data_IF_656831519332
#
_entry.id   IF_656831519332
#
_cell.length_a   1.000
_cell.length_b   1.000
_cell.length_c   1.000
_cell.angle_alpha   90.00
_cell.angle_beta   90.00
_cell.angle_gamma   90.00
#
_symmetry.space_group_name_H-M   'P 1'
#
loop_
_entity.id
_entity.type
_entity.pdbx_description
1 polymer ?
#
# COMPACT_ATOMS: atom_id res chain seq x y z
N UNK A 1 -10.59 4.30 -14.13
CA UNK A 1 -10.92 3.20 -12.47
C UNK A 1 -11.04 4.13 -11.46
N UNK A 2 -12.04 3.21 -11.14
CA UNK A 2 -12.95 3.79 -9.56
C UNK A 2 -11.04 4.50 -8.67
N UNK A 3 -10.17 3.73 -8.62
CA UNK A 3 -9.60 3.71 -7.83
C UNK A 3 -8.93 5.17 -8.54
N UNK A 4 -8.73 5.94 -9.47
CA UNK A 4 -8.28 7.11 -9.53
C UNK A 4 -9.46 8.59 -8.89
N UNK A 5 -10.59 8.00 -9.12
CA UNK A 5 -11.55 8.43 -7.88
C UNK A 5 -11.17 8.72 -6.42
N UNK A 6 -11.02 7.33 -6.49
CA UNK A 6 -10.52 7.18 -4.28
C UNK A 6 -8.95 8.47 -4.46
N UNK A 7 -8.14 8.31 -5.55
CA UNK A 7 -6.92 9.16 -5.27
C UNK A 7 -7.27 10.81 -5.18
N UNK A 8 -8.19 10.79 -6.07
CA UNK A 8 -8.44 12.33 -6.36
C UNK A 8 -9.15 12.72 -5.17
N UNK A 9 -10.45 12.09 -4.24
CA UNK A 9 -10.73 12.53 -3.04
C UNK A 9 -9.19 12.83 -2.14
N UNK A 10 -8.91 12.06 -1.87
CA UNK A 10 -7.89 12.12 -0.78
C UNK A 10 -6.54 12.96 -1.01
N UNK A 11 -6.35 13.44 -2.56
CA UNK A 11 -5.82 14.93 -2.61
C UNK A 11 -6.46 15.76 -2.23
N UNK A 12 -7.67 16.15 -1.97
CA UNK A 12 -8.31 17.16 -1.65
C UNK A 12 -8.38 16.79 -0.05
N UNK A 13 -8.45 15.53 0.70
CA UNK A 13 -8.30 15.78 2.03
C UNK A 13 -6.89 16.16 2.29
N UNK A 14 -5.45 15.92 1.82
CA UNK A 14 -4.46 16.46 1.75
C UNK A 14 -4.49 18.20 2.17
N UNK A 15 -4.83 18.52 0.88
CA UNK A 15 -5.04 20.00 0.73
C UNK A 15 -5.65 20.69 2.04
N UNK A 16 -6.10 19.86 2.61
CA UNK A 16 -6.61 20.26 4.11
C UNK A 16 -6.53 19.86 5.48
N UNK A 17 -4.63 19.78 5.15
CA UNK A 17 -4.00 19.22 6.41
C UNK A 17 -4.78 18.33 7.45
N UNK A 18 -4.11 17.07 7.62
CA UNK A 18 -4.96 16.43 8.50
C UNK A 18 -5.84 15.95 8.28
N UNK A 19 -6.65 15.94 6.74
CA UNK A 19 -7.76 15.83 7.12
C UNK A 19 -8.10 14.82 6.06
N UNK A 20 -6.83 13.69 6.15
CA UNK A 20 -7.18 12.57 5.31
C UNK A 20 -7.03 11.30 6.23
N UNK A 21 -8.32 10.47 6.12
CA UNK A 21 -8.66 9.69 7.74
C UNK A 21 -7.66 8.32 7.00
N UNK A 22 -7.17 8.94 5.88
CA UNK A 22 -6.08 7.02 6.07
C UNK A 22 -4.62 7.58 6.00
N UNK A 23 -4.54 8.72 6.08
CA UNK A 23 -3.07 8.81 6.50
C UNK A 23 -2.55 8.80 7.78
N UNK A 24 -0.92 7.99 7.44
CA UNK A 24 -0.07 7.72 8.56
C UNK A 24 0.95 9.02 8.65
N UNK A 25 1.41 8.99 10.39
CA UNK A 25 2.74 9.88 10.36
C UNK A 25 4.04 9.45 10.51
N UNK A 26 3.79 7.92 10.74
CA UNK A 26 5.33 6.94 10.97
C UNK A 26 5.22 6.26 10.66
N UNK A 27 6.00 5.31 10.70
CA UNK A 27 6.45 3.38 10.07
C UNK A 27 5.59 3.14 10.81
N UNK A 28 5.18 3.06 12.21
CA UNK A 28 5.08 2.61 13.39
C UNK A 28 3.41 2.25 13.68
N UNK A 29 2.65 3.36 12.40
CA UNK A 29 1.43 3.50 12.51
C UNK A 29 0.87 2.45 11.28
N UNK A 30 1.68 1.72 10.57
CA UNK A 30 1.47 0.65 9.46
C UNK A 30 0.58 -0.27 10.39
N UNK A 31 -0.47 -1.08 9.30
CA UNK A 31 -1.30 -1.81 10.04
C UNK A 31 -1.71 -2.44 8.47
N UNK A 32 -2.51 -3.60 9.04
CA UNK A 32 -3.56 -4.25 7.89
C UNK A 32 -4.74 -4.88 8.68
N UNK A 33 -5.73 -4.42 8.79
CA UNK A 33 -7.05 -4.61 9.34
C UNK A 33 -8.18 -5.15 8.59
N UNK A 34 -8.86 -6.29 9.02
CA UNK A 34 -10.15 -6.67 8.23
C UNK A 34 -11.39 -6.77 8.63
N UNK A 35 -12.21 -6.09 7.81
CA UNK A 35 -13.65 -6.01 8.32
C UNK A 35 -14.67 -7.03 7.24
N UNK A 36 -14.76 -8.13 7.96
CA UNK A 36 -15.28 -9.01 6.51
C UNK A 36 -14.63 -9.23 5.53
N UNK A 37 -15.20 -9.01 4.26
CA UNK A 37 -14.31 -8.93 2.90
C UNK A 37 -13.35 -8.16 2.35
N UNK A 38 -13.59 -6.69 3.54
CA UNK A 38 -12.72 -5.97 3.44
C UNK A 38 -11.56 -5.97 4.07
N UNK A 39 -10.21 -5.49 3.37
CA UNK A 39 -9.07 -5.75 3.96
C UNK A 39 -8.34 -3.89 3.90
N UNK A 40 -7.95 -2.95 4.77
CA UNK A 40 -7.54 -1.73 4.60
C UNK A 40 -5.97 -2.38 5.05
N UNK A 41 -5.09 -1.79 4.08
CA UNK A 41 -3.69 -1.95 4.52
C UNK A 41 -2.91 -0.81 4.66
N UNK A 42 -2.76 0.01 5.68
CA UNK A 42 -2.01 1.14 5.84
C UNK A 42 -0.39 1.11 5.65
N UNK A 43 0.10 1.70 4.92
CA UNK A 43 1.47 1.08 4.37
C UNK A 43 2.27 2.56 4.37
N UNK A 44 3.15 3.15 4.98
CA UNK A 44 4.19 4.03 4.63
C UNK A 44 5.38 3.80 3.27
N UNK A 45 5.75 4.83 2.58
CA UNK A 45 6.85 4.49 1.68
C UNK A 45 7.94 5.35 2.03
N UNK A 46 8.89 5.23 2.54
CA UNK A 46 10.38 6.00 2.46
C UNK A 46 11.35 5.44 1.89
N UNK A 47 12.37 6.36 1.65
CA UNK A 47 13.80 5.88 0.34
C UNK A 47 13.66 4.66 0.86
N UNK A 48 13.71 3.47 -0.27
CA UNK A 48 13.76 2.31 -0.42
C UNK A 48 13.19 0.93 0.43
N UNK A 49 11.81 1.52 0.93
CA UNK A 49 11.27 0.39 1.80
C UNK A 49 9.78 1.11 1.93
N UNK A 50 8.92 -0.03 1.68
CA UNK A 50 7.24 -0.36 2.09
C UNK A 50 6.94 -0.72 3.51
N UNK A 51 6.52 -0.06 4.77
CA UNK A 51 6.32 -0.66 5.47
C UNK A 51 4.86 -0.54 5.79
N UNK A 52 4.13 -1.91 5.99
CA UNK A 52 4.40 -3.01 5.89
C UNK A 52 5.08 -3.59 4.25
N UNK A 53 6.03 -4.56 4.12
CA UNK A 53 6.08 -5.37 3.12
C UNK A 53 5.90 -6.67 2.70
N UNK A 54 5.53 -7.38 3.88
CA UNK A 54 5.35 -8.45 3.71
C UNK A 54 3.31 -8.99 3.85
N UNK A 55 2.75 -9.16 3.47
CA UNK A 55 1.20 -8.87 4.00
C UNK A 55 0.61 -10.64 3.59
N UNK A 56 0.04 -11.17 4.56
CA UNK A 56 -0.50 -12.33 4.34
C UNK A 56 -2.13 -12.11 5.01
N UNK A 57 -2.88 -13.40 4.65
CA UNK A 57 -4.42 -13.15 5.25
C UNK A 57 -5.33 -12.68 3.95
N UNK A 58 -4.64 -12.06 2.61
CA UNK A 58 -5.77 -11.42 2.02
C UNK A 58 -6.27 -13.13 1.54
N UNK A 59 -7.48 -13.00 1.27
CA UNK A 59 -7.95 -14.45 0.36
C UNK A 59 -9.08 -13.91 -1.31
N UNK A 60 -9.52 -14.60 -1.95
CA UNK A 60 -9.81 -14.67 -2.75
C UNK A 60 -11.54 -14.40 -2.51
N UNK A 61 -12.07 -13.16 -3.58
CA UNK A 61 -13.11 -12.00 -2.37
C UNK A 61 -13.32 -11.39 -1.42
N UNK A 62 -11.59 -10.97 -1.54
CA UNK A 62 -11.18 -9.83 -0.83
C UNK A 62 -11.21 -8.21 -1.45
N UNK A 63 -12.24 -7.56 -1.02
CA UNK A 63 -11.58 -6.02 -1.92
C UNK A 63 -10.56 -5.40 -0.76
N UNK A 64 -9.60 -5.20 -1.48
CA UNK A 64 -8.04 -4.80 -0.60
C UNK A 64 -7.70 -3.49 -0.85
N UNK A 65 -8.05 -2.48 0.13
CA UNK A 65 -7.36 -0.73 -0.01
C UNK A 65 -6.12 -0.64 0.37
N UNK A 66 -5.04 0.02 -0.74
CA UNK A 66 -3.85 0.12 -0.04
C UNK A 66 -3.57 1.85 0.29
N UNK A 67 -3.86 2.03 1.49
CA UNK A 67 -3.51 3.27 1.97
C UNK A 67 -2.21 3.76 1.81
N UNK A 68 -1.29 4.73 1.35
CA UNK A 68 0.13 4.70 0.85
C UNK A 68 0.24 6.14 0.69
N UNK A 69 1.21 6.21 2.42
CA UNK A 69 1.77 7.82 2.88
C UNK A 69 3.07 7.76 2.65
N UNK A 70 3.23 8.66 1.54
CA UNK A 70 4.57 9.29 1.43
C UNK A 70 5.29 9.96 2.41
N UNK A 71 6.10 9.43 3.40
CA UNK A 71 6.67 9.52 4.52
C UNK A 71 8.37 10.82 4.42
N UNK A 72 8.85 10.83 3.09
CA UNK A 72 9.97 11.18 2.56
C UNK A 72 9.55 12.95 2.62
N UNK A 73 11.01 13.23 3.71
CA UNK A 73 10.99 14.57 3.61
C UNK A 73 11.59 15.44 2.58
N UNK A 74 11.91 15.15 1.58
CA UNK A 74 12.60 16.06 0.45
C UNK A 74 11.19 15.62 -0.46
N UNK A 75 10.91 17.05 -0.94
CA UNK A 75 9.78 17.21 -1.65
C UNK A 75 9.84 16.84 -3.03
N UNK A 76 10.86 16.85 -3.32
CA UNK A 76 10.42 16.15 -4.64
C UNK A 76 11.38 14.51 -4.81
N UNK A 77 10.90 13.33 -3.47
CA UNK A 77 11.30 11.81 -4.19
C UNK A 77 9.38 11.42 -3.65
N UNK A 78 9.17 10.98 -4.97
CA UNK A 78 7.70 10.26 -4.86
C UNK A 78 8.32 9.28 -4.62
N UNK A 79 7.20 8.38 -4.75
CA UNK A 79 6.84 6.70 -4.60
C UNK A 79 6.13 6.44 -5.49
N UNK A 80 6.17 5.74 -6.11
CA UNK A 80 5.30 5.01 -7.15
C UNK A 80 5.25 3.50 -6.36
N UNK A 81 3.53 2.82 -6.38
CA UNK A 81 3.68 1.47 -6.18
C UNK A 81 2.29 1.28 -7.13
N UNK A 82 2.37 0.03 -7.20
CA UNK A 82 1.95 -0.80 -7.71
C UNK A 82 1.55 -2.55 -7.79
N UNK A 83 0.67 -3.40 -7.57
CA UNK A 83 0.47 -4.90 -7.45
C UNK A 83 0.96 -5.60 -8.92
N UNK A 84 1.72 -5.97 -8.97
CA UNK A 84 2.32 -6.56 -10.09
C UNK A 84 1.38 -7.94 -10.53
N UNK A 85 0.69 -7.92 -12.10
CA UNK A 85 0.13 -9.02 -12.55
C UNK A 85 -1.48 -8.54 -12.59
N UNK A 86 -1.71 -6.69 -12.46
CA UNK A 86 -2.64 -6.15 -12.26
C UNK A 86 -2.97 -4.80 -13.27
N UNK A 87 -3.79 -4.90 -14.07
CA UNK A 87 -3.37 -3.89 -14.79
C UNK A 87 -4.02 -2.13 -14.18
N UNK A 88 -3.30 -1.16 -14.33
CA UNK A 88 -4.34 -0.43 -13.48
C UNK A 88 -4.27 -0.14 -12.21
N UNK A 89 -3.52 -1.00 -11.82
CA UNK A 89 -3.32 -0.79 -10.16
C UNK A 89 -1.73 -0.37 -9.67
N UNK A 90 -1.53 1.07 -10.37
CA UNK A 90 -0.82 1.91 -9.81
C UNK A 90 -0.75 3.24 -9.49
N UNK A 91 0.02 3.79 -8.75
CA UNK A 91 -0.54 5.52 -8.06
C UNK A 91 0.76 6.13 -7.74
N UNK A 92 1.07 7.26 -8.33
CA UNK A 92 2.31 7.48 -7.59
C UNK A 92 1.75 8.27 -6.92
N UNK A 93 2.77 9.11 -5.77
CA UNK A 93 2.71 9.29 -4.13
C UNK A 93 3.98 10.32 -4.11
N UNK A 94 3.14 11.95 -3.98
CA UNK A 94 4.37 12.93 -3.45
C UNK A 94 4.66 12.70 -2.38
N UNK A 95 5.88 13.08 -1.83
CA UNK A 95 5.68 13.59 -0.62
C UNK A 95 4.91 14.16 0.15
N UNK A 96 4.53 13.46 1.62
CA UNK A 96 3.47 14.00 2.68
C UNK A 96 1.71 13.96 1.79
N UNK A 97 1.73 13.09 0.75
CA UNK A 97 0.68 12.50 0.26
C UNK A 97 0.33 11.38 0.18
N UNK A 98 -0.97 11.02 0.87
CA UNK A 98 -1.65 9.77 1.00
C UNK A 98 -2.46 9.42 -0.05
N UNK A 99 -2.69 8.46 -0.77
CA UNK A 99 -3.45 7.98 -1.71
C UNK A 99 -3.70 6.42 -1.79
N UNK A 100 -5.01 6.13 -2.21
CA UNK A 100 -5.68 4.99 -1.75
C UNK A 100 -5.80 4.11 -3.13
N UNK A 101 -5.07 3.20 -3.45
CA UNK A 101 -5.53 2.09 -4.43
C UNK A 101 -6.46 1.11 -3.90
N UNK A 102 -7.20 0.54 -4.98
CA UNK A 102 -8.37 -0.44 -4.63
C UNK A 102 -8.25 -1.43 -5.78
N UNK A 103 -7.93 -2.43 -5.12
CA UNK A 103 -7.60 -3.87 -5.65
C UNK A 103 -8.34 -5.11 -5.70
N UNK A 104 -8.56 -5.70 -6.23
CA UNK A 104 -9.36 -7.17 -6.03
C UNK A 104 -8.53 -7.88 -6.20
N UNK A 105 -8.22 -9.12 -5.57
CA UNK A 105 -7.16 -10.25 -5.90
C UNK A 105 -7.91 -11.44 -6.85
N UNK A 106 -7.28 -11.48 -7.88
CA UNK A 106 -8.20 -12.60 -9.05
C UNK A 106 -7.76 -14.24 -8.85
N UNK A 107 -6.97 -14.34 -7.97
CA UNK A 107 -6.25 -15.47 -7.77
C UNK A 107 -5.51 -15.76 -6.76
N UNK A 108 -5.02 -17.17 -6.04
CA UNK A 108 -4.72 -17.69 -5.50
C UNK A 108 -2.99 -17.44 -5.78
N UNK A 109 -1.85 -17.06 -4.52
CA UNK A 109 -0.36 -16.93 -4.74
C UNK A 109 0.14 -15.59 -4.24
N UNK A 110 1.21 -15.34 -4.71
CA UNK A 110 1.82 -14.20 -4.24
C UNK A 110 1.81 -13.08 -5.42
N UNK A 111 1.69 -11.90 -4.95
CA UNK A 111 1.63 -11.36 -5.46
C UNK A 111 2.59 -9.52 -5.20
N UNK A 112 3.92 -9.46 -5.74
CA UNK A 112 4.36 -8.55 -5.59
C UNK A 112 4.00 -7.49 -5.54
N UNK A 113 4.31 -6.36 -4.73
CA UNK A 113 4.31 -4.82 -4.61
C UNK A 113 5.38 -4.23 -4.87
N UNK A 114 5.46 -3.03 -5.76
CA UNK A 114 6.85 -2.61 -5.80
C UNK A 114 6.53 -1.42 -6.23
N UNK A 115 7.51 -0.55 -6.34
CA UNK A 115 7.88 1.34 -6.70
C UNK A 115 7.86 1.11 -8.05
N UNK A 116 7.14 2.27 -8.94
CA UNK A 116 7.24 1.96 -10.20
C UNK A 116 8.07 3.18 -10.51
N UNK A 117 8.03 4.04 -10.17
CA UNK A 117 9.41 5.32 -10.07
C UNK A 117 10.77 5.38 -9.79
N UNK A 118 11.31 5.97 -10.40
CA UNK A 118 13.07 6.01 -9.81
C UNK A 118 13.12 6.79 -8.77
N UNK A 119 13.59 6.42 -7.45
CA UNK A 119 13.15 7.43 -6.07
C UNK A 119 14.32 7.51 -5.74
N UNK A 120 16.04 6.54 -6.09
CA UNK A 120 16.77 6.18 -5.39
C UNK A 120 17.31 5.31 -6.03
N UNK A 121 18.80 5.46 -5.67
CA UNK A 121 19.35 4.56 -6.19
C UNK A 121 19.21 3.09 -5.31
N UNK A 122 18.48 2.81 -4.79
CA UNK A 122 18.14 1.44 -3.70
C UNK A 122 16.74 1.32 -4.58
N UNK A 123 15.74 2.32 -5.46
CA UNK A 123 15.10 1.72 -6.10
C UNK A 123 14.54 0.42 -6.03
N UNK A 124 15.22 -0.48 -6.58
CA UNK A 124 14.80 -2.04 -6.85
C UNK A 124 14.80 -2.59 -5.43
N UNK A 125 15.12 -2.04 -4.69
CA UNK A 125 14.73 -2.80 -2.92
C UNK A 125 13.60 -2.40 -2.44
N UNK A 126 12.75 -1.23 -3.02
CA UNK A 126 11.35 -0.87 -2.34
C UNK A 126 10.28 -2.07 -3.20
N UNK A 127 10.08 -2.91 -2.67
CA UNK A 127 9.44 -3.84 -3.14
C UNK A 127 9.01 -4.91 -1.52
N UNK A 128 7.87 -5.88 -2.04
CA UNK A 128 7.20 -6.74 -1.08
C UNK A 128 6.54 -7.57 -1.70
N UNK A 129 5.39 -8.09 -1.00
CA UNK A 129 3.97 -8.71 -1.60
C UNK A 129 3.63 -8.99 -0.61
N UNK A 130 2.13 -9.11 -1.28
CA UNK A 130 0.91 -9.93 -0.70
C UNK A 130 0.89 -11.68 -1.22
N UNK A 131 0.10 -12.01 -0.17
CA UNK A 131 -0.06 -13.61 0.03
C UNK A 131 -1.54 -13.63 -0.37
N UNK A 132 -2.18 -13.90 -1.22
CA UNK A 132 -3.41 -14.08 -1.34
C UNK A 132 -3.57 -15.22 -1.06
N UNK A 133 -4.88 -16.02 -0.40
CA UNK A 133 -5.52 -17.28 0.12
C UNK A 133 -6.25 -17.86 -0.21
N UNK A 134 -6.80 -18.85 -0.06
CA UNK A 134 -7.82 -19.25 -0.61
C UNK A 134 -9.10 -19.00 0.27
N UNK A 135 -10.62 -18.60 -0.30
CA UNK A 135 -11.56 -18.25 -0.31
C UNK A 135 -11.98 -18.44 1.28
N UNK A 136 -11.94 -19.84 1.31
CA UNK A 136 -11.97 -20.24 2.69
C UNK A 136 -10.98 -20.73 3.76
N UNK A 137 -9.97 -19.91 3.43
CA UNK A 137 -8.99 -19.68 4.43
C UNK A 137 -9.84 -18.81 5.48
N UNK A 138 -8.49 -19.86 7.00
CA UNK A 138 -9.01 -18.72 7.94
C UNK A 138 -7.56 -18.20 8.38
N UNK A 139 -6.37 -18.39 7.49
CA UNK A 139 -5.19 -17.03 8.25
C UNK A 139 -5.59 -15.98 8.37
N UNK A 140 -5.37 -15.47 9.42
CA UNK A 140 -5.36 -13.75 9.80
C UNK A 140 -4.73 -13.08 9.21
N UNK A 141 -5.17 -11.94 8.82
CA UNK A 141 -4.87 -10.57 8.24
C UNK A 141 -3.29 -10.30 9.20
N UNK A 142 -2.13 -10.29 8.24
CA UNK A 142 -0.70 -9.87 9.06
C UNK A 142 0.07 -9.44 8.21
N UNK A 143 1.49 -8.97 9.25
CA UNK A 143 2.13 -8.26 8.28
C UNK A 143 3.46 -7.94 9.50
N UNK A 144 4.30 -7.68 8.08
CA UNK A 144 5.79 -8.12 8.75
C UNK A 144 6.22 -6.71 8.19
N UNK A 145 7.24 -5.89 9.33
CA UNK A 145 8.42 -4.95 9.45
C UNK A 145 9.60 -5.26 8.41
N UNK A 146 9.48 -6.74 7.54
CA UNK A 146 11.05 -6.79 7.14
C UNK A 146 12.19 -6.69 7.76
N UNK A 147 12.98 -5.94 6.97
CA UNK A 147 14.17 -5.70 7.82
C UNK A 147 14.09 -4.78 9.37
N UNK A 148 12.75 -4.14 9.20
CA UNK A 148 13.02 -3.33 10.54
C UNK A 148 13.01 -4.02 12.09
N UNK A 149 12.50 -5.31 11.91
CA UNK A 149 12.50 -5.82 12.88
C UNK A 149 13.85 -6.63 13.84
N UNK A 150 14.80 -6.23 12.72
CA UNK A 150 16.22 -6.63 13.31
C UNK A 150 16.85 -5.94 14.60
#
# INVERSE_FOLDING_TARGET
PADLVTKNQIKIYKIEENMNPFAIKTITDAKAVREGNVVHIYLAATRSHFTPDNIEGVKLGDTVYFHMTNLEQDWDIPHGFAVMGNQNSEMLVMPGETCTLKWFPDRVGIYPIYCTDFCSALHQEMQGYVRVSAKDSNVPVSFSLGNDKK
#
